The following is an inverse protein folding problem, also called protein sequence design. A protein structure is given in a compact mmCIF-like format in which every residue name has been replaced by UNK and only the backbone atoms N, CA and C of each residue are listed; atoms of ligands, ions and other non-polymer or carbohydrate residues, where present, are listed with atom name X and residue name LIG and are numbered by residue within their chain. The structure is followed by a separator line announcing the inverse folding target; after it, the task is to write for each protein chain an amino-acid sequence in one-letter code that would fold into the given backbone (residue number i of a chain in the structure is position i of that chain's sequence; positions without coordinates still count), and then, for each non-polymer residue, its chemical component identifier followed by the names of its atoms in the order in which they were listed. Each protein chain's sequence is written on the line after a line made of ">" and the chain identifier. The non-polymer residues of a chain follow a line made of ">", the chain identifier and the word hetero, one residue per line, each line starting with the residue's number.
data_IF_618902104042
#
_entry.id   IF_618902104042
#
_cell.length_a   1.000
_cell.length_b   1.000
_cell.length_c   1.000
_cell.angle_alpha   90.00
_cell.angle_beta   90.00
_cell.angle_gamma   90.00
#
_symmetry.space_group_name_H-M   'P 1'
#
loop_
_entity.id
_entity.type
_entity.pdbx_description
1 polymer ?
#
# COMPACT_ATOMS: atom_id res chain seq x y z
N UNK A 1 -2.82 12.71 14.29
CA UNK A 1 -2.62 13.08 12.93
C UNK A 1 -2.33 11.87 12.27
N UNK A 2 -2.67 11.88 10.87
CA UNK A 2 -2.66 10.92 9.79
C UNK A 2 -0.99 10.68 9.32
N UNK A 3 -0.73 9.03 8.98
CA UNK A 3 0.42 8.90 8.58
C UNK A 3 0.44 9.17 7.33
N UNK A 4 1.33 9.82 6.62
CA UNK A 4 2.23 9.87 4.78
C UNK A 4 2.55 8.97 4.62
N UNK A 5 2.08 8.23 3.89
CA UNK A 5 2.89 6.88 2.99
C UNK A 5 3.23 7.41 1.01
N UNK A 6 4.34 8.00 0.94
CA UNK A 6 4.19 7.85 -0.56
C UNK A 6 4.15 6.61 -0.95
N UNK A 7 4.01 6.56 -2.14
CA UNK A 7 4.15 5.36 -2.86
C UNK A 7 4.81 5.39 -4.26
N UNK A 8 5.75 4.24 -4.62
CA UNK A 8 6.69 4.05 -5.91
C UNK A 8 6.27 2.54 -6.35
N UNK A 9 5.44 2.84 -7.48
CA UNK A 9 5.46 1.57 -8.21
C UNK A 9 6.67 1.16 -9.17
N UNK A 10 6.58 -0.25 -9.12
CA UNK A 10 7.90 -0.19 -10.03
C UNK A 10 7.85 -1.35 -11.14
N UNK A 11 8.23 -1.06 -12.37
CA UNK A 11 8.17 -1.94 -13.48
C UNK A 11 9.52 -1.79 -14.20
N UNK A 12 10.33 -2.46 -14.01
CA UNK A 12 11.88 -2.77 -14.88
C UNK A 12 12.91 -1.85 -14.19
N UNK A 13 12.32 -1.62 -12.71
CA UNK A 13 13.00 -1.32 -12.19
C UNK A 13 13.19 0.21 -11.74
N UNK A 14 12.45 0.73 -12.75
CA UNK A 14 11.85 1.79 -12.35
C UNK A 14 11.07 2.41 -12.16
N UNK A 15 10.65 3.92 -11.35
CA UNK A 15 9.18 4.39 -10.59
C UNK A 15 8.34 4.39 -12.12
N UNK A 16 7.01 4.31 -11.91
CA UNK A 16 5.95 4.40 -13.18
C UNK A 16 4.67 4.50 -12.61
N UNK A 17 3.59 4.74 -13.28
CA UNK A 17 1.85 4.57 -12.59
C UNK A 17 1.61 4.06 -13.92
N UNK A 18 0.28 3.60 -13.46
CA UNK A 18 -0.54 2.87 -13.95
C UNK A 18 -1.91 4.02 -13.41
N UNK A 19 -3.12 4.04 -14.81
CA UNK A 19 -4.49 4.22 -15.29
C UNK A 19 -5.10 3.36 -13.88
N UNK A 20 -5.91 3.25 -13.01
CA UNK A 20 -6.49 2.17 -12.49
C UNK A 20 -5.89 0.38 -13.06
N UNK A 21 -4.72 0.56 -12.90
CA UNK A 21 -4.22 -0.69 -12.79
C UNK A 21 -3.60 -1.18 -14.23
N UNK A 22 -4.10 -0.51 -15.06
CA UNK A 22 -3.84 -1.29 -16.57
C UNK A 22 -2.20 -0.57 -16.82
N UNK A 23 -1.70 -1.79 -17.17
CA UNK A 23 0.13 -1.53 -17.77
C UNK A 23 -0.31 -1.34 -19.37
N UNK A 24 -0.45 -0.99 -20.01
CA UNK A 24 -0.72 -0.23 -21.15
C UNK A 24 -0.76 0.79 -21.25
N UNK A 25 -1.31 1.44 -20.08
CA UNK A 25 -1.21 3.22 -19.82
C UNK A 25 0.08 3.46 -18.85
N UNK A 26 1.00 2.71 -19.17
CA UNK A 26 2.22 2.80 -18.50
C UNK A 26 2.96 4.16 -18.40
N UNK A 27 3.25 4.95 -17.21
CA UNK A 27 3.86 6.32 -17.52
C UNK A 27 5.07 5.82 -16.49
N UNK A 28 6.66 6.23 -17.24
CA UNK A 28 7.82 6.20 -16.37
C UNK A 28 7.90 7.71 -15.80
N UNK A 29 7.60 7.70 -14.53
CA UNK A 29 7.91 8.93 -13.95
C UNK A 29 9.27 9.38 -13.29
N UNK A 30 10.45 8.69 -13.14
CA UNK A 30 11.67 8.51 -12.40
C UNK A 30 12.56 7.23 -12.75
N UNK A 31 13.37 6.91 -13.86
CA UNK A 31 14.63 5.98 -13.63
C UNK A 31 14.78 5.48 -12.62
N UNK A 32 15.68 6.38 -11.85
CA UNK A 32 15.91 6.04 -10.09
C UNK A 32 15.24 6.27 -8.55
N UNK A 33 14.41 5.02 -8.15
CA UNK A 33 13.38 5.15 -7.47
C UNK A 33 14.26 5.26 -6.23
N UNK A 34 15.78 5.09 -5.99
CA UNK A 34 16.37 5.40 -4.74
C UNK A 34 16.55 7.27 -4.46
N UNK A 35 16.49 7.72 -5.94
CA UNK A 35 16.13 9.12 -5.75
C UNK A 35 15.53 9.94 -5.22
N UNK A 36 14.15 9.28 -5.66
CA UNK A 36 12.66 9.70 -5.34
C UNK A 36 12.70 9.07 -3.82
N UNK A 37 12.83 7.66 -3.11
CA UNK A 37 12.80 7.72 -2.04
C UNK A 37 13.75 8.69 -0.88
N UNK A 38 15.03 9.00 -1.32
CA UNK A 38 15.75 10.10 -0.95
C UNK A 38 15.11 11.28 -0.68
N UNK A 39 14.28 12.02 -1.61
CA UNK A 39 13.42 12.99 -1.68
C UNK A 39 12.41 13.04 -0.23
N UNK A 40 11.45 11.74 -0.81
CA UNK A 40 10.88 11.27 0.66
C UNK A 40 11.10 11.31 1.90
N UNK A 41 12.40 10.69 2.38
CA UNK A 41 13.09 10.93 3.23
C UNK A 41 13.30 12.33 3.59
N UNK A 42 14.31 12.53 2.70
CA UNK A 42 14.75 14.35 3.23
C UNK A 42 13.48 15.59 3.55
N UNK A 43 12.18 15.05 3.13
CA UNK A 43 10.86 15.87 3.34
C UNK A 43 10.15 15.00 5.30
N UNK A 44 11.18 14.76 5.59
CA UNK A 44 10.74 14.07 6.74
C UNK A 44 9.43 12.66 6.56
N UNK A 45 9.10 12.29 5.82
CA UNK A 45 8.67 11.05 5.65
C UNK A 45 8.97 9.73 6.11
N UNK A 46 8.50 8.94 7.15
CA UNK A 46 9.38 7.63 7.41
C UNK A 46 8.97 6.00 7.44
N UNK A 47 7.69 6.31 6.14
CA UNK A 47 7.17 4.87 5.39
C UNK A 47 7.23 5.44 4.55
N UNK A 48 7.68 4.16 3.29
CA UNK A 48 7.41 3.96 2.01
C UNK A 48 6.18 2.79 1.36
N UNK A 49 6.14 3.03 0.56
CA UNK A 49 4.74 1.99 0.15
C UNK A 49 5.53 1.67 -1.23
N UNK A 50 5.91 0.59 -1.76
CA UNK A 50 6.62 -0.37 -2.74
C UNK A 50 5.48 -1.42 -3.53
N UNK A 51 5.47 -1.21 -4.35
CA UNK A 51 5.01 -2.56 -5.09
C UNK A 51 5.15 -2.77 -6.44
N UNK A 52 5.91 -3.77 -6.25
CA UNK A 52 6.19 -4.66 -7.43
C UNK A 52 5.45 -5.38 -8.47
N UNK A 53 5.17 -4.06 -9.29
CA UNK A 53 4.13 -4.35 -10.18
C UNK A 53 4.30 -5.74 -11.38
N UNK A 54 5.84 -5.52 -11.94
CA UNK A 54 6.53 -6.57 -12.41
C UNK A 54 6.13 -8.23 -11.94
N UNK A 55 6.31 -8.01 -10.49
CA UNK A 55 6.11 -9.37 -10.04
C UNK A 55 4.12 -9.14 -9.41
N UNK A 56 4.05 -8.85 -9.25
CA UNK A 56 2.08 -8.65 -9.28
C UNK A 56 1.64 -9.50 -10.38
N UNK A 57 2.56 -9.24 -11.80
CA UNK A 57 1.69 -10.00 -12.87
C UNK A 57 2.25 -11.25 -13.21
N UNK A 58 3.46 -11.61 -12.64
CA UNK A 58 3.97 -12.41 -12.71
C UNK A 58 4.45 -13.57 -11.89
N UNK A 59 3.73 -13.59 -10.82
CA UNK A 59 3.32 -13.88 -9.68
C UNK A 59 4.11 -14.34 -8.54
N UNK A 60 5.25 -13.62 -8.96
CA UNK A 60 6.90 -13.84 -7.90
C UNK A 60 7.51 -12.36 -7.71
N UNK A 61 8.69 -12.32 -6.81
CA UNK A 61 9.08 -10.95 -6.62
C UNK A 61 10.08 -10.86 -7.66
N UNK A 62 10.05 -9.62 -8.91
CA UNK A 62 11.21 -9.35 -9.53
C UNK A 62 11.62 -8.38 -9.32
N UNK A 63 11.54 -7.35 -8.44
CA UNK A 63 11.93 -5.73 -8.27
C UNK A 63 12.98 -6.05 -6.80
N UNK A 64 13.76 -7.67 -6.36
CA UNK A 64 13.81 -7.72 -4.82
C UNK A 64 15.40 -6.29 -5.17
N UNK A 65 15.93 -6.25 -6.01
CA UNK A 65 17.49 -5.56 -5.70
C UNK A 65 17.58 -4.15 -5.85
N UNK A 66 15.66 -3.78 -6.08
CA UNK A 66 15.66 -2.72 -6.39
C UNK A 66 15.34 -2.05 -4.64
N UNK A 67 13.83 -2.96 -4.24
CA UNK A 67 13.68 -2.83 -2.59
C UNK A 67 15.31 -3.46 -2.41
N UNK A 68 16.19 -3.91 -2.02
CA UNK A 68 17.55 -3.77 -1.10
C UNK A 68 18.26 -2.57 -1.15
N UNK A 69 18.47 -2.02 -2.42
CA UNK A 69 18.90 -0.97 -2.51
C UNK A 69 18.16 0.27 -2.00
N UNK A 70 16.50 0.44 -1.68
CA UNK A 70 16.19 1.13 -1.23
C UNK A 70 16.03 1.22 0.27
N UNK A 71 16.30 -0.25 1.03
CA UNK A 71 16.22 -0.20 1.80
C UNK A 71 17.89 -0.21 3.08
N UNK A 72 18.99 -0.26 1.63
CA UNK A 72 20.12 0.14 2.50
C UNK A 72 20.26 1.78 2.58
N UNK A 73 20.07 2.50 1.75
CA UNK A 73 20.54 3.36 0.93
C UNK A 73 19.70 5.17 2.15
N UNK A 74 18.61 4.44 2.41
CA UNK A 74 17.37 5.20 3.51
C UNK A 74 17.21 4.50 4.66
N UNK A 75 16.48 5.31 5.77
CA UNK A 75 16.02 5.16 6.90
C UNK A 75 14.17 4.36 6.67
N UNK A 76 14.03 4.71 5.63
CA UNK A 76 12.74 4.71 5.36
C UNK A 76 12.24 3.21 5.78
N UNK A 77 11.08 2.83 6.77
CA UNK A 77 10.28 2.19 6.36
C UNK A 77 9.54 1.37 5.48
N UNK A 78 10.02 0.51 5.09
CA UNK A 78 9.26 0.10 3.32
C UNK A 78 8.54 -0.95 3.72
N UNK A 79 7.48 -0.85 3.44
CA UNK A 79 6.18 -2.05 3.37
C UNK A 79 6.14 -2.02 1.78
N UNK A 80 6.40 -3.64 1.73
CA UNK A 80 6.51 -4.04 0.19
C UNK A 80 5.09 -5.03 -0.61
N UNK A 81 4.96 -4.44 -1.51
CA UNK A 81 3.75 -5.48 -1.83
C UNK A 81 3.77 -5.97 -3.79
N UNK A 82 3.20 -6.84 -3.76
CA UNK A 82 3.75 -7.58 -5.34
C UNK A 82 4.38 -8.23 -5.58
N UNK A 83 3.64 -9.82 -6.08
CA UNK A 83 4.55 -11.27 -6.45
C UNK A 83 4.94 -12.15 -5.32
N UNK A 84 4.03 -11.64 -4.25
CA UNK A 84 3.70 -12.65 -2.97
C UNK A 84 3.11 -13.80 -2.97
N UNK A 85 3.39 -15.22 -3.25
CA UNK A 85 2.67 -16.37 -3.31
C UNK A 85 3.40 -17.44 -2.50
N UNK A 86 3.84 -17.35 -1.89
CA UNK A 86 4.81 -18.05 -1.25
C UNK A 86 5.94 -18.19 -0.12
N UNK A 87 6.21 -18.42 1.18
CA UNK A 87 6.98 -18.70 2.17
C UNK A 87 8.28 -18.20 1.48
N UNK A 88 8.66 -18.25 0.39
CA UNK A 88 9.89 -18.14 0.10
C UNK A 88 9.87 -16.49 -0.59
N UNK A 89 8.51 -16.08 -0.93
CA UNK A 89 8.66 -14.72 -1.76
C UNK A 89 8.78 -13.77 -0.39
N UNK A 90 8.13 -14.14 1.20
CA UNK A 90 8.61 -13.44 2.31
C UNK A 90 9.95 -13.39 2.54
N UNK A 91 10.42 -14.61 2.25
CA UNK A 91 12.04 -14.51 3.23
C UNK A 91 12.92 -13.61 2.23
N UNK A 92 12.34 -13.83 0.86
CA UNK A 92 13.36 -12.64 0.06
C UNK A 92 13.29 -11.31 0.48
N UNK A 93 11.73 -11.07 0.36
CA UNK A 93 11.17 -9.26 0.69
C UNK A 93 11.97 -8.74 2.11
N UNK A 94 11.87 -10.08 3.19
CA UNK A 94 11.97 -9.33 4.53
C UNK A 94 14.09 -9.52 4.28
N UNK A 95 14.63 -10.65 3.90
CA UNK A 95 15.87 -10.26 3.36
C UNK A 95 16.76 -9.19 2.62
N UNK A 96 15.55 -8.72 1.68
CA UNK A 96 16.09 -7.61 1.14
C UNK A 96 15.65 -6.22 2.00
N UNK A 97 15.16 -6.11 3.15
CA UNK A 97 15.41 -5.09 3.68
C UNK A 97 13.80 -4.58 3.96
N UNK A 98 12.34 -5.31 3.15
CA UNK A 98 11.02 -5.02 3.81
C UNK A 98 10.82 -5.04 5.06
N UNK A 99 10.01 -4.20 5.84
CA UNK A 99 9.84 -3.98 7.44
C UNK A 99 8.52 -4.87 7.23
N UNK A 100 7.46 -4.79 6.55
CA UNK A 100 6.36 -5.05 6.47
C UNK A 100 5.71 -5.55 4.84
N UNK A 101 4.94 -6.95 4.75
CA UNK A 101 4.75 -7.27 3.73
C UNK A 101 3.24 -7.23 3.06
N UNK A 102 2.90 -6.81 1.85
CA UNK A 102 1.13 -6.41 2.16
C UNK A 102 0.77 -7.83 1.04
N UNK A 103 0.04 -8.43 1.26
CA UNK A 103 -0.80 -9.48 1.23
C UNK A 103 -2.50 -9.38 0.12
N UNK A 104 -2.34 -9.17 -1.29
CA UNK A 104 -3.85 -8.77 -1.31
C UNK A 104 -4.43 -10.17 -2.10
N UNK A 105 -3.69 -10.62 -3.33
CA UNK A 105 -4.38 -11.52 -4.11
C UNK A 105 -4.24 -13.52 -3.47
N UNK A 106 -2.94 -12.95 -2.23
CA UNK A 106 -2.84 -14.03 -1.76
C UNK A 106 -3.51 -14.56 -0.53
N UNK A 107 -4.24 -13.60 0.14
CA UNK A 107 -5.40 -13.44 0.98
C UNK A 107 -6.29 -13.79 0.51
N UNK A 108 -7.13 -14.02 -0.57
CA UNK A 108 -8.08 -14.00 -1.41
C UNK A 108 -7.84 -15.55 -1.93
N UNK A 109 -6.46 -16.37 -2.76
CA UNK A 109 -6.35 -17.18 -3.19
C UNK A 109 -5.87 -18.32 -2.87
N UNK A 110 -4.94 -18.02 -1.41
CA UNK A 110 -5.15 -19.15 -0.48
C UNK A 110 -4.51 -18.27 1.32
N UNK A 111 -5.96 -18.39 1.49
CA UNK A 111 -6.04 -17.45 2.38
C UNK A 111 -5.53 -18.08 4.04
N UNK A 112 -5.33 -19.79 4.05
CA UNK A 112 -4.72 -20.27 5.14
C UNK A 112 -3.30 -20.14 4.57
N UNK A 113 -2.53 -20.40 3.70
CA UNK A 113 -1.04 -19.24 3.78
C UNK A 113 -0.94 -18.36 3.99
N UNK A 114 -1.89 -17.37 3.62
CA UNK A 114 -1.85 -15.83 4.30
C UNK A 114 -2.12 -15.75 5.68
N UNK A 115 -2.76 -16.72 6.53
CA UNK A 115 -3.17 -16.75 7.80
C UNK A 115 -2.04 -17.24 8.74
N UNK A 116 -1.26 -18.30 8.13
CA UNK A 116 0.31 -18.46 8.79
C UNK A 116 1.36 -18.07 8.74
N UNK A 117 1.44 -16.71 7.76
CA UNK A 117 2.08 -15.66 7.58
C UNK A 117 2.03 -14.79 8.72
N UNK A 118 0.50 -14.21 9.35
CA UNK A 118 0.02 -13.31 9.91
C UNK A 118 0.54 -14.34 11.68
N UNK A 119 0.22 -15.44 11.78
CA UNK A 119 1.32 -16.21 12.67
C UNK A 119 2.23 -16.23 12.48
N UNK A 120 3.01 -16.55 11.93
CA UNK A 120 4.45 -16.44 11.83
C UNK A 120 5.33 -15.16 12.31
N UNK A 121 4.89 -13.90 11.58
CA UNK A 121 5.20 -12.68 11.13
C UNK A 121 4.68 -11.85 12.21
N UNK A 122 3.73 -11.87 12.74
CA UNK A 122 2.91 -11.00 13.61
C UNK A 122 2.07 -10.04 12.34
N UNK A 123 1.26 -9.71 13.05
CA UNK A 123 0.19 -8.84 12.28
C UNK A 123 0.66 -7.05 12.23
N UNK A 124 1.63 -6.81 12.87
CA UNK A 124 2.73 -5.88 12.99
C UNK A 124 3.23 -5.72 11.42
N UNK A 125 3.77 -7.07 10.98
CA UNK A 125 4.66 -7.21 10.23
C UNK A 125 4.06 -7.14 8.84
N UNK A 126 2.70 -7.92 9.10
CA UNK A 126 1.26 -8.39 7.70
C UNK A 126 0.72 -7.36 7.31
N UNK A 127 0.36 -7.02 6.34
CA UNK A 127 -0.73 -5.79 5.86
C UNK A 127 -1.85 -7.15 4.98
N UNK A 128 -3.01 -6.96 5.25
CA UNK A 128 -4.11 -7.20 4.59
C UNK A 128 -4.52 -6.16 3.15
N UNK A 129 -3.70 -6.65 2.02
CA UNK A 129 -4.08 -5.74 0.62
C UNK A 129 -5.72 -5.84 0.26
N UNK A 130 -6.45 -4.93 0.60
CA UNK A 130 -8.13 -5.34 0.16
C UNK A 130 -8.48 -4.09 -0.68
N UNK A 131 -8.21 -4.74 -2.45
CA UNK A 131 -8.55 -3.51 -3.28
C UNK A 131 -9.80 -3.69 -3.05
N UNK A 132 -10.94 -2.72 -4.01
CA UNK A 132 -11.83 -2.94 -4.12
C UNK A 132 -12.81 -2.33 -5.34
N UNK A 133 -13.03 -2.67 -6.26
CA UNK A 133 -14.01 -2.07 -6.78
C UNK A 133 -15.76 -2.54 -6.50
N UNK A 134 -16.57 -1.57 -6.18
CA UNK A 134 -17.98 -1.66 -6.02
C UNK A 134 -18.19 -2.24 -4.82
N UNK A 135 -17.12 -1.80 -3.78
CA UNK A 135 -17.22 -2.77 -2.62
C UNK A 135 -17.12 -4.38 -2.41
N UNK A 136 -16.26 -4.60 -3.57
CA UNK A 136 -16.03 -6.33 -4.05
C UNK A 136 -14.71 -5.93 -4.37
N UNK A 137 -13.91 -7.55 -3.40
CA UNK A 137 -12.26 -7.31 -3.66
C UNK A 137 -12.19 -8.25 -5.07
N UNK A 138 -10.77 -7.45 -6.07
CA UNK A 138 -10.51 -7.78 -6.90
C UNK A 138 -8.74 -8.15 -6.48
N UNK A 139 -8.54 -8.93 -7.22
CA UNK A 139 -7.27 -9.82 -7.40
C UNK A 139 -6.49 -9.62 -8.63
N UNK A 140 -5.19 -10.27 -8.75
CA UNK A 140 -4.39 -10.36 -10.08
C UNK A 140 -3.88 -9.01 -10.65
N UNK A 141 -3.70 -7.80 -9.65
CA UNK A 141 -3.17 -6.69 -10.35
C UNK A 141 -4.54 -6.08 -11.04
N UNK A 142 -5.93 -6.42 -10.44
CA UNK A 142 -7.22 -5.94 -10.87
C UNK A 142 -8.05 -6.33 -12.17
N UNK A 143 -7.40 -7.40 -12.51
CA UNK A 143 -7.74 -7.93 -13.91
C UNK A 143 -8.63 -8.85 -13.29
N UNK A 144 -8.91 -9.28 -12.07
CA UNK A 144 -9.95 -10.55 -11.90
C UNK A 144 -10.38 -9.92 -10.61
N UNK A 145 -12.00 -9.58 -11.09
CA UNK A 145 -13.18 -9.19 -10.02
C UNK A 145 -13.52 -10.56 -9.42
N UNK A 146 -14.02 -10.68 -8.15
CA UNK A 146 -14.61 -11.50 -7.38
C UNK A 146 -15.78 -11.15 -6.50
N UNK A 147 -17.04 -12.32 -6.37
CA UNK A 147 -18.17 -11.93 -5.32
C UNK A 147 -17.22 -11.57 -3.95
N UNK A 148 -17.08 -11.46 -3.60
CA UNK A 148 -16.21 -11.48 -2.33
C UNK A 148 -16.63 -9.96 -1.60
N UNK A 149 -17.44 -9.41 -0.82
CA UNK A 149 -17.53 -8.35 -0.24
C UNK A 149 -16.30 -7.75 0.67
N UNK A 150 -16.05 -6.54 0.52
CA UNK A 150 -14.92 -6.20 1.12
C UNK A 150 -14.77 -6.59 2.78
N UNK A 151 -15.78 -5.41 3.23
CA UNK A 151 -16.22 -6.03 4.86
C UNK A 151 -16.62 -6.87 5.13
N UNK A 152 -16.76 -7.75 4.70
CA UNK A 152 -17.07 -9.33 5.19
C UNK A 152 -15.59 -9.96 5.38
N UNK A 153 -14.47 -9.33 4.00
CA UNK A 153 -13.76 -10.21 4.01
C UNK A 153 -12.66 -9.67 5.20
N UNK A 154 -12.32 -8.33 5.01
CA UNK A 154 -11.36 -7.88 6.45
C UNK A 154 -11.96 -8.01 7.66
N UNK A 155 -13.32 -8.14 7.64
CA UNK A 155 -13.88 -9.07 9.38
C UNK A 155 -13.40 -10.34 9.81
N UNK A 156 -13.45 -11.08 8.56
CA UNK A 156 -12.65 -12.75 8.69
C UNK A 156 -11.57 -12.48 9.26
N UNK A 157 -10.32 -12.07 8.45
CA UNK A 157 -9.25 -11.84 8.56
C UNK A 157 -8.68 -11.01 10.05
N UNK A 158 -9.89 -10.06 10.12
CA UNK A 158 -9.25 -9.27 12.01
C UNK A 158 -9.81 -10.40 12.81
N UNK A 159 -11.09 -11.27 12.27
CA UNK A 159 -11.63 -12.38 13.96
C UNK A 159 -10.87 -13.50 13.99
N UNK A 160 -9.88 -13.36 12.98
CA UNK A 160 -8.98 -14.83 12.78
C UNK A 160 -8.38 -15.23 14.46
N UNK A 161 -7.87 -16.34 15.26
CA UNK A 161 -7.21 -16.65 15.51
C UNK A 161 -7.25 -15.39 17.08
N UNK A 162 -8.26 -15.83 17.46
CA UNK A 162 -8.78 -14.78 18.66
C UNK A 162 -7.59 -14.00 19.79
N UNK A 163 -7.49 -12.68 19.00
CA UNK A 163 -6.48 -11.78 19.07
C UNK A 163 -5.25 -11.56 18.08
N UNK A 164 -4.67 -12.94 17.52
CA UNK A 164 -3.64 -12.28 15.95
C UNK A 164 -3.88 -12.29 15.30
N UNK A 165 -5.76 -12.12 15.00
CA UNK A 165 -6.13 -11.33 13.29
C UNK A 165 -5.30 -10.43 13.12
N UNK A 166 -5.46 -9.84 11.77
CA UNK A 166 -5.07 -9.22 10.79
C UNK A 166 -5.60 -7.46 11.62
N UNK A 167 -4.01 -6.79 11.58
CA UNK A 167 -4.05 -5.37 12.13
C UNK A 167 -4.41 -3.79 11.63
N UNK A 168 -3.18 -3.92 10.31
CA UNK A 168 -3.31 -3.21 9.23
C UNK A 168 -3.81 -3.85 8.07
N UNK A 169 -4.45 -2.84 7.40
CA UNK A 169 -5.12 -3.13 6.33
C UNK A 169 -5.22 -1.98 5.90
N UNK A 170 -4.64 -2.20 3.73
CA UNK A 170 -4.61 -1.12 2.73
C UNK A 170 -5.63 -1.07 2.20
N UNK A 171 -6.73 -0.73 1.95
CA UNK A 171 -7.99 -0.17 1.28
C UNK A 171 -7.50 0.83 -0.02
N UNK A 172 -8.17 0.04 -1.16
CA UNK A 172 -7.68 0.90 -2.86
C UNK A 172 -9.37 0.93 -3.45
N UNK A 173 -9.68 1.78 -2.80
CA UNK A 173 -10.84 2.15 -4.00
C UNK A 173 -10.44 1.91 -5.55
N UNK A 174 -10.50 1.20 -6.09
CA UNK A 174 -9.87 0.83 -7.93
C UNK A 174 -10.82 2.53 -8.38
N UNK A 175 -11.95 2.14 -8.21
CA UNK A 175 -12.53 3.15 -8.92
C UNK A 175 -11.88 4.38 -9.38
N UNK A 176 -11.19 5.12 -8.32
CA UNK A 176 -9.86 6.08 -7.85
C UNK A 176 -9.04 5.90 -8.42
N UNK A 177 -8.38 5.03 -8.06
CA UNK A 177 -6.92 4.80 -7.87
C UNK A 177 -6.66 5.74 -9.63
N UNK A 178 -5.58 6.70 -9.25
CA UNK A 178 -4.87 7.25 -10.45
C UNK A 178 -5.77 8.26 -11.16
N UNK A 179 -7.03 9.01 -10.69
CA UNK A 179 -7.99 9.34 -11.19
C UNK A 179 -7.81 10.71 -10.43
N UNK A 180 -7.13 11.12 -9.66
CA UNK A 180 -6.78 12.26 -8.85
C UNK A 180 -8.36 12.74 -8.69
N UNK A 181 -9.08 12.09 -8.25
CA UNK A 181 -10.91 12.51 -8.20
C UNK A 181 -11.37 12.52 -6.36
N UNK A 182 -10.49 12.63 -5.63
CA UNK A 182 -10.50 12.63 -3.89
C UNK A 182 -10.38 11.04 -3.74
N UNK A 183 -10.11 10.41 -2.34
CA UNK A 183 -10.03 9.89 -1.67
C UNK A 183 -11.77 9.59 -1.42
N UNK A 184 -11.70 8.13 -1.34
CA UNK A 184 -13.07 7.59 -0.73
C UNK A 184 -13.39 7.47 0.76
N UNK A 185 -13.56 8.71 0.82
CA UNK A 185 -14.07 8.66 2.67
C UNK A 185 -14.86 8.51 3.11
N UNK A 186 -16.10 8.00 2.38
CA UNK A 186 -17.46 7.35 3.26
C UNK A 186 -16.95 5.54 2.97
N UNK A 187 -16.52 5.54 2.16
CA UNK A 187 -16.22 3.84 2.02
C UNK A 187 -15.34 3.63 3.45
N UNK A 188 -14.09 4.51 3.71
CA UNK A 188 -13.21 4.08 4.69
C UNK A 188 -14.07 4.67 6.12
N UNK A 189 -14.88 5.46 6.35
CA UNK A 189 -15.68 5.29 7.01
C UNK A 189 -16.60 4.17 7.80
N UNK A 190 -17.31 3.66 6.47
CA UNK A 190 -18.23 2.39 6.67
C UNK A 190 -16.83 1.23 7.13
N UNK A 191 -15.99 1.13 7.00
CA UNK A 191 -14.59 0.20 7.07
C UNK A 191 -14.39 0.04 8.59
N UNK A 192 -14.48 1.57 9.30
CA UNK A 192 -13.68 1.72 10.22
C UNK A 192 -14.78 1.44 11.26
N UNK A 193 -16.27 1.54 11.33
CA UNK A 193 -17.72 1.67 11.98
C UNK A 193 -17.55 -0.29 11.95
N UNK A 194 -17.31 -0.80 10.75
CA UNK A 194 -17.81 -2.09 11.09
C UNK A 194 -16.16 -3.20 11.62
N UNK A 195 -14.81 -2.34 11.41
CA UNK A 195 -13.74 -3.47 11.83
C UNK A 195 -12.71 -2.34 12.52
N UNK A 196 -12.30 -2.86 13.99
CA UNK A 196 -11.77 -1.74 14.27
C UNK A 196 -9.71 -2.26 13.83
N UNK A 197 -10.10 -1.55 12.76
CA UNK A 197 -8.37 -2.21 11.81
C UNK A 197 -7.52 -1.04 11.83
N UNK A 198 -6.59 -0.67 12.03
CA UNK A 198 -5.64 0.22 11.38
C UNK A 198 -5.82 0.29 9.80
N UNK A 199 -6.38 1.19 9.70
CA UNK A 199 -6.75 1.36 8.03
C UNK A 199 -5.82 2.67 7.28
N UNK A 200 -5.16 1.95 6.30
CA UNK A 200 -4.59 2.85 5.59
C UNK A 200 -5.27 2.93 4.50
N UNK A 201 -5.68 4.33 3.58
CA UNK A 201 -6.57 4.37 2.47
C UNK A 201 -5.53 4.76 1.67
N UNK A 202 -6.01 4.26 0.31
CA UNK A 202 -5.29 4.18 -1.34
C UNK A 202 -6.26 4.45 -2.06
N UNK A 203 -6.01 5.05 -3.31
CA UNK A 203 -5.69 5.52 -4.30
C UNK A 203 -6.78 6.64 -4.28
N UNK A 204 -6.87 7.82 -5.27
CA UNK A 204 -8.04 8.70 -5.34
C UNK A 204 -7.42 10.44 -5.16
N UNK A 205 -6.44 10.28 -4.10
CA UNK A 205 -5.88 11.48 -3.37
C UNK A 205 -5.27 12.41 -4.58
N UNK A 206 -6.03 13.48 -4.55
CA UNK A 206 -5.30 14.59 -5.18
C UNK A 206 -4.69 15.81 -4.33
N UNK A 207 -4.55 16.29 -3.53
CA UNK A 207 -4.64 17.50 -3.00
C UNK A 207 -4.55 17.01 -1.58
N UNK A 208 -3.68 17.98 -0.83
CA UNK A 208 -3.71 18.30 0.27
C UNK A 208 -4.93 18.27 1.32
N UNK A 209 -6.23 18.98 0.92
CA UNK A 209 -7.62 18.88 1.22
C UNK A 209 -8.20 17.71 1.12
N UNK A 210 -7.45 16.21 0.86
CA UNK A 210 -8.37 14.76 0.24
C UNK A 210 -7.69 14.25 2.05
N UNK A 211 -6.20 14.65 1.76
CA UNK A 211 -5.41 14.03 3.24
C UNK A 211 -6.28 14.90 4.49
N UNK A 212 -6.42 15.97 4.27
CA UNK A 212 -7.00 16.51 5.49
C UNK A 212 -8.35 16.05 6.10
N UNK A 213 -9.17 15.70 4.59
CA UNK A 213 -10.43 14.62 5.02
C UNK A 213 -10.72 13.61 5.97
N UNK A 214 -9.09 13.07 5.27
CA UNK A 214 -9.20 11.89 5.85
C UNK A 214 -8.62 11.53 7.18
N UNK A 215 -7.62 12.59 7.31
CA UNK A 215 -7.44 12.48 8.96
C UNK A 215 -8.41 13.36 9.80
N UNK A 216 -9.06 13.83 9.33
CA UNK A 216 -10.61 14.56 10.07
C UNK A 216 -11.58 13.17 10.40
N UNK A 217 -11.42 12.11 9.43
CA UNK A 217 -12.46 11.17 9.42
C UNK A 217 -11.83 10.00 10.12
N UNK A 218 -10.64 10.27 10.97
CA UNK A 218 -10.04 9.65 11.86
C UNK A 218 -9.56 8.54 10.88
N UNK A 219 -8.87 8.40 9.68
CA UNK A 219 -8.37 7.38 9.39
C UNK A 219 -6.70 7.49 9.75
N UNK A 220 -6.28 6.12 9.75
CA UNK A 220 -4.69 6.12 10.58
C UNK A 220 -3.52 6.51 9.15
N UNK A 221 -3.65 6.25 8.22
CA UNK A 221 -2.58 6.57 7.37
C UNK A 221 -3.30 6.97 5.67
N UNK A 222 -2.78 7.41 4.99
CA UNK A 222 -2.44 7.60 3.84
C UNK A 222 -2.04 7.06 2.75
N UNK A 223 -2.18 6.41 1.95
CA UNK A 223 -0.94 6.31 0.52
C UNK A 223 -1.39 6.95 -0.91
N UNK A 224 -0.38 7.92 -1.11
CA UNK A 224 -0.58 8.66 -2.40
C UNK A 224 0.81 8.43 -3.16
N UNK A 225 0.51 8.68 -4.61
CA UNK A 225 1.39 8.38 -5.34
C UNK A 225 0.98 9.63 -6.57
N UNK A 226 0.68 9.18 -7.60
CA UNK A 226 -0.06 10.18 -8.96
C UNK A 226 0.22 11.82 -8.76
N UNK A 227 -0.44 11.77 -7.05
CA UNK A 227 -0.63 13.58 -7.04
C UNK A 227 0.75 14.33 -6.53
N UNK A 228 1.67 13.57 -6.29
CA UNK A 228 3.32 14.06 -6.10
C UNK A 228 3.87 13.88 -7.22
N UNK A 229 3.55 12.93 -8.03
CA UNK A 229 4.23 12.74 -9.22
C UNK A 229 3.70 13.88 -10.36
N UNK A 230 2.53 13.73 -10.15
CA UNK A 230 2.10 15.27 -11.15
C UNK A 230 1.71 16.21 -10.81
N UNK A 231 2.85 16.86 -9.57
CA UNK A 231 3.09 18.44 -8.83
C UNK A 231 1.72 19.02 -8.09
N UNK A 232 0.58 17.91 -8.24
CA UNK A 232 -0.53 18.45 -7.18
C UNK A 232 -0.60 19.03 -6.09
N UNK A 233 0.50 17.77 -5.32
CA UNK A 233 0.65 18.19 -3.61
C UNK A 233 2.12 18.21 -4.49
N UNK A 234 3.06 18.76 -3.63
CA UNK A 234 4.20 19.33 -3.49
C UNK A 234 4.73 18.70 -2.11
N UNK A 235 6.28 17.64 -1.93
CA UNK A 235 6.68 17.63 -0.58
C UNK A 235 7.15 18.72 0.47
N UNK A 236 6.89 20.13 -0.43
CA UNK A 236 7.10 21.06 0.99
C UNK A 236 5.28 21.36 1.55
N UNK A 237 4.68 20.96 0.50
CA UNK A 237 3.14 21.13 1.39
C UNK A 237 3.07 19.66 2.77
N UNK A 238 3.96 18.79 2.56
CA UNK A 238 3.96 17.87 3.68
C UNK A 238 4.61 18.24 4.72
N UNK A 239 5.46 19.06 5.00
CA UNK A 239 6.30 19.48 6.22
C UNK A 239 5.41 19.98 7.16
N UNK A 240 4.24 20.27 7.28
CA UNK A 240 3.21 21.02 8.03
C UNK A 240 2.52 19.80 8.84
N UNK A 241 2.10 18.81 8.29
CA UNK A 241 1.73 17.44 8.52
C UNK A 241 2.42 16.54 8.92
N UNK A 242 3.61 16.37 9.02
CA UNK A 242 4.76 15.12 9.28
C UNK A 242 4.84 15.78 11.02
N UNK A 243 4.52 15.15 11.97
CA UNK A 243 5.31 15.41 13.37
C UNK A 243 6.75 14.71 13.27
N UNK A 244 7.72 16.15 13.27
CA UNK A 244 8.96 16.38 13.42
C UNK A 244 9.23 15.64 14.76
N UNK A 245 9.56 14.13 14.99
CA UNK A 245 10.09 13.52 16.14
C UNK A 245 11.00 14.59 16.64
N UNK A 246 10.91 15.57 17.63
CA UNK A 246 12.01 15.84 18.60
C UNK A 246 13.40 14.98 18.88
N UNK A 247 14.26 15.84 18.49
CA UNK A 247 15.89 14.76 19.07
C UNK A 247 15.77 15.22 19.99
#
# INVERSE_FOLDING_TARGET
>A
MIELIPAIDLIDGKCVRLTQGDYSTKKIYNEDPLEVAKRFEACGIHRLHVVDLDGARQGHIINYRTLEKLAVHTSLVIDFGGGLKKDADLEIAFESGARMITGGSIAVKDPDTFASWIERYGSERIILGADAKDKRIAVSGWEEATEIELIPFIAAFFMRNHDKGIRKVICTDISRDGMLQGAAVDLYKEIQAAVPVCLIASGGVSSIADIEKLSAAGISAVIFGKALYEGKIRLKDLEGMIVKKGY
#
